data_IF_679819770362
#
_entry.id   IF_679819770362
#
_cell.length_a   1.000
_cell.length_b   1.000
_cell.length_c   1.000
_cell.angle_alpha   90.00
_cell.angle_beta   90.00
_cell.angle_gamma   90.00
#
_symmetry.space_group_name_H-M   'P 1'
#
loop_
_entity.id
_entity.type
_entity.pdbx_description
1 polymer ?
#
# COMPACT_ATOMS: atom_id res chain seq x y z
N UNK A 1 -33.01 19.67 -22.43
CA UNK A 1 -33.40 20.12 -21.27
C UNK A 1 -32.51 19.22 -20.44
N UNK A 2 -31.91 19.80 -19.15
CA UNK A 2 -30.85 19.54 -17.96
C UNK A 2 -30.72 18.29 -18.59
N UNK A 3 -29.17 17.64 -18.62
CA UNK A 3 -28.26 16.52 -17.66
C UNK A 3 -28.93 16.32 -16.40
N UNK A 4 -29.60 15.81 -15.42
CA UNK A 4 -29.61 15.53 -14.58
C UNK A 4 -28.30 14.80 -13.88
N UNK A 5 -27.77 15.72 -13.10
CA UNK A 5 -26.75 15.76 -12.15
C UNK A 5 -27.35 15.01 -11.05
N UNK A 6 -27.46 13.67 -10.78
CA UNK A 6 -27.96 12.45 -9.84
C UNK A 6 -26.87 13.13 -8.62
N UNK A 7 -27.29 13.38 -7.52
CA UNK A 7 -25.97 13.05 -6.36
C UNK A 7 -26.43 11.97 -6.01
N UNK A 8 -25.04 11.55 -6.32
CA UNK A 8 -24.87 9.83 -5.93
C UNK A 8 -24.90 9.89 -4.40
N UNK A 9 -24.81 8.52 -4.02
CA UNK A 9 -25.50 8.82 -2.52
C UNK A 9 -24.15 7.70 -2.13
N UNK A 10 -23.41 8.63 -0.79
CA UNK A 10 -22.36 7.92 0.54
C UNK A 10 -22.53 6.71 0.01
N UNK A 11 -22.78 5.67 -0.12
CA UNK A 11 -23.33 4.29 0.10
C UNK A 11 -22.78 3.88 -1.61
N UNK A 12 -23.28 4.23 -2.47
CA UNK A 12 -22.86 3.88 -3.88
C UNK A 12 -21.33 4.61 -4.04
N UNK A 13 -20.89 5.52 -3.62
CA UNK A 13 -19.77 6.30 -3.77
C UNK A 13 -18.55 5.02 -3.07
N UNK A 14 -19.17 4.59 -1.38
CA UNK A 14 -18.71 3.47 -1.07
C UNK A 14 -18.20 2.50 -2.01
N UNK A 15 -18.87 2.14 -2.62
CA UNK A 15 -19.27 0.88 -3.85
C UNK A 15 -18.71 0.85 -4.51
N UNK A 16 -18.37 1.92 -5.38
CA UNK A 16 -17.78 2.14 -6.20
C UNK A 16 -16.09 1.97 -5.74
N UNK A 17 -15.44 2.69 -4.88
CA UNK A 17 -14.19 2.27 -4.54
C UNK A 17 -14.03 1.63 -3.58
N UNK A 18 -14.67 0.57 -3.55
CA UNK A 18 -14.33 -1.30 -2.97
C UNK A 18 -14.15 -1.63 -4.37
N UNK A 19 -15.11 -1.39 -5.55
CA UNK A 19 -14.67 -1.94 -6.93
C UNK A 19 -13.98 -1.84 -7.27
N UNK A 20 -13.42 -0.52 -7.32
CA UNK A 20 -12.03 -0.35 -7.78
C UNK A 20 -10.73 -0.83 -7.12
N UNK A 21 -10.98 -0.71 -5.76
CA UNK A 21 -9.80 -1.18 -4.69
C UNK A 21 -9.52 -2.89 -5.06
N UNK A 22 -10.33 -3.37 -5.35
CA UNK A 22 -10.54 -4.80 -5.58
C UNK A 22 -10.04 -4.92 -6.96
N UNK A 23 -9.85 -4.32 -7.65
CA UNK A 23 -8.86 -4.52 -9.22
C UNK A 23 -8.06 -4.09 -9.06
N UNK A 24 -7.38 -3.61 -7.90
CA UNK A 24 -5.60 -3.57 -7.46
C UNK A 24 -5.28 -4.94 -7.36
N UNK A 25 -3.94 -4.95 -7.73
CA UNK A 25 -3.65 -6.21 -7.15
C UNK A 25 -2.97 -6.24 -5.74
N UNK A 26 -2.96 -7.46 -5.34
CA UNK A 26 -2.31 -7.56 -3.83
C UNK A 26 -1.03 -7.35 -4.30
N UNK A 27 -0.19 -6.56 -3.83
CA UNK A 27 1.20 -6.51 -3.52
C UNK A 27 1.89 -6.96 -2.27
N UNK A 28 2.38 -7.99 -2.63
CA UNK A 28 3.42 -8.50 -1.35
C UNK A 28 4.81 -7.92 -1.04
N UNK A 29 4.82 -7.34 -0.03
CA UNK A 29 6.42 -6.93 0.06
C UNK A 29 6.85 -7.65 0.69
N UNK A 30 7.76 -8.03 -0.05
CA UNK A 30 9.37 -9.02 0.55
C UNK A 30 10.01 -9.15 1.84
N UNK A 31 9.74 -8.14 2.32
CA UNK A 31 10.20 -7.36 3.75
C UNK A 31 9.21 -8.37 4.59
N UNK A 32 8.11 -8.55 4.74
CA UNK A 32 6.86 -9.27 5.15
C UNK A 32 7.12 -10.60 5.10
N UNK A 33 7.86 -11.75 3.67
CA UNK A 33 8.02 -12.81 3.44
C UNK A 33 9.25 -13.26 4.24
N UNK A 34 10.22 -12.10 4.08
CA UNK A 34 11.50 -12.69 4.77
C UNK A 34 11.33 -12.63 6.63
N UNK A 35 10.58 -11.81 6.75
CA UNK A 35 10.83 -11.84 8.31
C UNK A 35 9.58 -12.87 8.94
N UNK A 36 8.83 -13.32 8.35
CA UNK A 36 8.02 -14.97 8.69
C UNK A 36 9.22 -15.88 8.44
N UNK A 37 10.23 -15.83 7.50
CA UNK A 37 11.27 -16.87 7.26
C UNK A 37 12.50 -16.74 8.89
N UNK A 38 12.63 -15.63 9.29
CA UNK A 38 13.92 -15.48 10.06
C UNK A 38 12.49 -16.20 11.63
N UNK A 39 13.82 -17.59 11.79
CA UNK A 39 13.77 -18.25 13.01
C UNK A 39 13.61 -17.42 14.07
N UNK A 40 12.84 -17.48 15.31
CA UNK A 40 12.77 -17.56 16.57
C UNK A 40 13.43 -18.82 17.08
N UNK A 41 14.66 -18.36 18.14
CA UNK A 41 15.42 -18.69 18.95
C UNK A 41 15.79 -18.65 20.21
N UNK A 42 15.00 -19.51 21.16
CA UNK A 42 15.30 -18.86 22.68
C UNK A 42 14.02 -17.55 23.26
N UNK A 43 13.26 -16.99 22.15
CA UNK A 43 12.50 -16.46 22.32
C UNK A 43 12.83 -15.05 21.55
N UNK A 44 13.92 -14.96 20.77
CA UNK A 44 14.79 -13.61 19.84
C UNK A 44 14.60 -14.13 18.62
N UNK A 45 14.80 -13.16 18.07
CA UNK A 45 14.97 -13.41 16.41
C UNK A 45 16.57 -14.46 16.64
N UNK A 46 16.76 -15.24 15.49
CA UNK A 46 17.93 -15.71 15.05
C UNK A 46 18.65 -14.33 14.04
N UNK A 47 19.89 -13.94 15.59
CA UNK A 47 20.25 -13.09 14.21
C UNK A 47 21.81 -13.34 13.62
N UNK A 48 21.89 -14.87 13.77
CA UNK A 48 22.91 -14.88 12.52
C UNK A 48 22.82 -15.65 11.18
N UNK A 49 21.01 -15.87 11.12
CA UNK A 49 20.51 -15.82 10.34
C UNK A 49 19.95 -14.61 9.73
N UNK A 50 19.76 -13.75 10.45
CA UNK A 50 19.67 -12.62 9.98
C UNK A 50 20.66 -11.60 9.32
N UNK A 51 21.76 -11.99 9.92
CA UNK A 51 23.18 -11.50 8.86
C UNK A 51 23.18 -11.98 7.93
N UNK A 52 23.29 -13.00 7.93
CA UNK A 52 23.68 -14.11 6.43
C UNK A 52 22.77 -13.78 5.21
N UNK A 53 21.27 -13.42 6.24
CA UNK A 53 20.19 -12.47 4.50
C UNK A 53 20.84 -10.68 4.76
N UNK A 54 21.06 -10.16 5.68
CA UNK A 54 21.80 -8.93 5.25
C UNK A 54 21.33 -8.20 4.03
N UNK A 55 21.76 -9.21 2.83
CA UNK A 55 21.49 -8.08 1.63
C UNK A 55 20.35 -8.08 1.19
N UNK A 56 19.94 -9.41 1.46
CA UNK A 56 18.33 -9.68 0.71
C UNK A 56 17.05 -8.79 1.64
N UNK A 57 17.35 -8.40 2.76
CA UNK A 57 16.80 -7.89 3.67
C UNK A 57 17.27 -6.44 3.58
N UNK A 58 17.70 -5.61 3.00
CA UNK A 58 18.18 -4.15 2.94
C UNK A 58 17.69 -4.16 1.58
N UNK A 59 17.74 -5.43 -0.15
CA UNK A 59 16.56 -5.03 -0.71
C UNK A 59 15.28 -4.90 -0.41
N UNK A 60 14.65 -5.84 0.11
CA UNK A 60 13.19 -5.84 0.59
C UNK A 60 13.41 -4.58 1.36
N UNK A 61 13.73 -3.81 2.56
CA UNK A 61 13.76 -2.42 2.87
C UNK A 61 13.75 -1.23 1.85
N UNK A 62 14.64 -1.36 0.66
CA UNK A 62 14.50 -0.67 -0.59
C UNK A 62 13.45 -0.70 -1.18
N UNK A 63 12.69 -1.98 -1.38
CA UNK A 63 11.32 -2.07 -2.29
C UNK A 63 10.08 -1.24 -1.20
N UNK A 64 10.13 -1.88 -0.17
CA UNK A 64 9.35 -1.34 0.68
C UNK A 64 9.39 0.31 1.09
N UNK A 65 10.00 0.67 0.93
CA UNK A 65 10.40 2.16 0.55
C UNK A 65 9.88 2.93 -0.42
N UNK A 66 10.22 2.20 -1.75
CA UNK A 66 9.95 3.17 -3.03
C UNK A 66 8.41 2.62 -2.91
N UNK A 67 8.07 1.71 -2.79
CA UNK A 67 6.61 1.25 -2.56
C UNK A 67 5.79 2.17 -2.20
N UNK A 68 6.43 2.34 -0.37
CA UNK A 68 5.72 3.34 0.59
C UNK A 68 5.16 4.98 -0.43
N UNK A 69 6.81 5.26 -0.72
CA UNK A 69 6.79 6.98 -1.32
C UNK A 69 6.17 6.96 -2.28
N UNK A 70 5.70 6.40 -3.30
CA UNK A 70 4.92 6.57 -4.28
C UNK A 70 3.30 5.99 -4.26
N UNK A 71 2.82 5.48 -3.36
CA UNK A 71 1.62 5.33 -2.37
C UNK A 71 1.04 6.52 -1.74
N UNK A 72 2.26 7.30 -1.03
CA UNK A 72 2.22 8.78 -0.73
C UNK A 72 1.97 9.95 -1.83
N UNK A 73 2.47 9.50 -2.56
CA UNK A 73 2.28 10.50 -3.80
C UNK A 73 1.09 10.41 -4.94
N UNK A 74 1.05 9.23 -4.92
CA UNK A 74 -0.57 9.07 -5.74
C UNK A 74 -1.68 9.39 -4.58
N UNK A 75 -1.39 9.11 -3.42
CA UNK A 75 -2.51 9.39 -2.20
C UNK A 75 -2.79 11.10 -2.02
N UNK A 76 -1.32 11.77 -2.32
CA UNK A 76 -1.22 13.51 -2.24
C UNK A 76 -1.97 14.06 -3.32
N UNK A 77 -1.34 13.39 -4.76
CA UNK A 77 -2.08 13.37 -6.17
C UNK A 77 -4.04 13.85 -5.89
N UNK A 78 -4.10 12.46 -5.17
CA UNK A 78 -5.75 12.30 -5.49
C UNK A 78 -6.08 13.38 -4.63
N UNK A 79 -5.78 13.88 -3.60
CA UNK A 79 -6.14 15.04 -2.54
C UNK A 79 -5.81 15.93 -3.24
N UNK A 80 -5.28 16.72 -3.96
CA UNK A 80 -5.45 17.77 -4.72
C UNK A 80 -6.04 18.12 -6.00
N UNK A 81 -6.46 16.96 -6.58
CA UNK A 81 -7.21 16.63 -7.45
C UNK A 81 -8.84 16.84 -6.92
N UNK A 82 -9.07 16.79 -5.92
CA UNK A 82 -10.37 16.61 -4.96
C UNK A 82 -10.19 17.86 -4.98
N UNK A 83 -9.45 18.79 -4.17
CA UNK A 83 -9.82 20.09 -3.92
C UNK A 83 -9.25 21.09 -4.90
N UNK A 84 -8.98 21.10 -6.04
CA UNK A 84 -9.29 22.01 -7.66
C UNK A 84 -11.08 21.18 -7.79
N UNK A 85 -11.57 21.02 -7.66
CA UNK A 85 -13.04 20.64 -7.94
C UNK A 85 -14.06 21.24 -7.23
N UNK A 86 -13.71 21.91 -6.05
CA UNK A 86 -14.59 22.66 -4.86
C UNK A 86 -14.36 24.44 -5.36
N UNK A 87 -13.22 24.50 -6.45
CA UNK A 87 -13.37 25.88 -6.77
C UNK A 87 -14.22 26.13 -8.16
#
# INVERSE_FOLDING_TARGET
GGRKGGIVSEAENIERVIRSLRKVPAKHLRIIELANQIPIKYGELDYAEVAERQPEINLAITEAKVYGTHTIQAVDALIRLQSRKED
#
